data_IF_886192625510
#
_entry.id   IF_886192625510
#
_cell.length_a   1.000
_cell.length_b   1.000
_cell.length_c   1.000
_cell.angle_alpha   90.00
_cell.angle_beta   90.00
_cell.angle_gamma   90.00
#
_symmetry.space_group_name_H-M   'P 1'
#
loop_
_entity.id
_entity.type
_entity.pdbx_description
1 polymer ?
#
# COMPACT_ATOMS: atom_id res chain seq x y z
N UNK A 1 -14.10 11.61 -2.43
CA UNK A 1 -13.15 10.44 -2.46
C UNK A 1 -12.09 10.64 -3.76
N UNK A 2 -11.16 10.16 -3.45
CA UNK A 2 -10.14 10.29 -4.63
C UNK A 2 -9.47 8.79 -4.58
N UNK A 3 -9.19 8.52 -6.12
CA UNK A 3 -8.77 6.93 -6.14
C UNK A 3 -7.46 7.63 -6.63
N UNK A 4 -6.32 6.39 -6.65
CA UNK A 4 -4.89 6.71 -7.13
C UNK A 4 -4.25 5.38 -7.32
N UNK A 5 -4.15 5.17 -8.78
CA UNK A 5 -3.26 3.74 -9.14
C UNK A 5 -1.91 3.89 -9.32
N UNK A 6 -0.85 3.19 -8.80
CA UNK A 6 0.45 2.85 -8.75
C UNK A 6 0.74 1.64 -9.31
N UNK A 7 1.36 2.19 -11.02
CA UNK A 7 1.30 0.78 -11.73
C UNK A 7 2.90 1.30 -12.06
N UNK A 8 3.17 -0.26 -12.65
CA UNK A 8 4.67 -0.38 -13.13
C UNK A 8 5.34 -1.95 -12.98
N UNK A 9 6.59 -1.92 -12.87
CA UNK A 9 6.79 -3.52 -13.49
C UNK A 9 7.67 -3.56 -12.38
N UNK A 10 7.89 -5.24 -12.27
CA UNK A 10 8.03 -5.92 -10.59
C UNK A 10 9.39 -5.54 -10.47
N UNK A 11 9.28 -5.06 -8.96
CA UNK A 11 10.66 -4.56 -8.65
C UNK A 11 11.16 -3.02 -9.20
N UNK A 12 10.12 -2.05 -9.67
CA UNK A 12 10.65 -0.86 -9.63
C UNK A 12 10.16 0.52 -8.32
N UNK A 13 9.73 -0.79 -7.45
CA UNK A 13 9.90 0.91 -6.28
C UNK A 13 8.62 1.01 -5.48
N UNK A 14 7.44 0.23 -5.98
CA UNK A 14 5.84 0.70 -6.01
C UNK A 14 5.50 0.65 -4.42
N UNK A 15 5.86 -0.72 -4.06
CA UNK A 15 5.68 -1.27 -2.34
C UNK A 15 6.25 0.20 -1.65
N UNK A 16 7.67 0.60 -1.88
CA UNK A 16 8.51 1.58 -0.95
C UNK A 16 7.89 2.95 -1.14
N UNK A 17 6.95 3.30 -2.47
CA UNK A 17 6.89 4.16 -2.76
C UNK A 17 5.83 4.81 -2.03
N UNK A 18 4.40 3.47 -2.10
CA UNK A 18 3.37 3.73 -1.32
C UNK A 18 3.98 3.61 0.30
N UNK A 19 4.39 3.33 0.60
CA UNK A 19 4.98 3.12 2.24
C UNK A 19 5.28 4.26 2.66
N UNK A 20 6.25 5.56 1.75
CA UNK A 20 6.19 6.72 2.15
C UNK A 20 4.95 7.53 2.27
N UNK A 21 4.12 7.15 0.94
CA UNK A 21 3.31 7.97 0.74
C UNK A 21 1.88 8.04 1.81
N UNK A 22 1.69 7.01 2.28
CA UNK A 22 0.62 6.61 3.68
C UNK A 22 1.00 7.64 4.56
N UNK A 23 1.90 7.56 5.35
CA UNK A 23 2.03 8.06 6.60
C UNK A 23 2.46 9.79 6.24
N UNK A 24 2.64 10.26 4.85
CA UNK A 24 2.38 11.35 4.18
C UNK A 24 0.97 11.89 4.19
N UNK A 25 0.64 11.23 3.37
CA UNK A 25 -1.02 11.84 3.64
C UNK A 25 -1.94 11.76 4.98
N UNK A 26 -1.35 10.59 5.64
CA UNK A 26 -1.76 10.36 6.99
C UNK A 26 -1.65 11.72 8.03
N UNK A 27 -0.38 12.46 7.42
CA UNK A 27 0.20 13.73 8.38
C UNK A 27 -1.12 14.20 7.78
N UNK A 28 -1.71 14.65 6.85
CA UNK A 28 -2.58 15.83 6.29
C UNK A 28 -3.78 15.54 6.46
N UNK A 29 -3.81 14.80 7.69
CA UNK A 29 -5.51 14.76 7.87
C UNK A 29 -6.06 13.50 7.14
N UNK A 30 -5.48 12.80 6.12
CA UNK A 30 -6.21 12.38 5.14
C UNK A 30 -6.29 10.74 5.55
N UNK A 31 -7.13 9.74 5.78
CA UNK A 31 -7.61 8.49 5.69
C UNK A 31 -7.17 8.24 4.34
N UNK A 32 -6.04 6.71 4.58
CA UNK A 32 -5.95 5.72 3.23
C UNK A 32 -5.76 4.53 3.25
N UNK A 33 -6.78 3.81 2.71
CA UNK A 33 -6.68 2.84 2.51
C UNK A 33 -5.77 1.86 0.75
N UNK A 34 -5.53 1.16 1.10
CA UNK A 34 -4.91 0.30 -0.13
C UNK A 34 -5.18 -0.60 -0.48
N UNK A 35 -5.49 -1.37 -1.56
CA UNK A 35 -6.05 -2.11 -2.64
C UNK A 35 -4.65 -2.81 -3.31
N UNK A 36 -4.21 -3.99 -3.07
CA UNK A 36 -3.17 -4.99 -4.11
C UNK A 36 -4.03 -5.68 -4.89
N UNK A 37 -3.25 -5.70 -6.36
CA UNK A 37 -3.87 -6.85 -6.89
C UNK A 37 -2.81 -7.91 -6.76
N UNK A 38 -3.61 -8.86 -6.77
CA UNK A 38 -2.66 -10.13 -6.23
C UNK A 38 -2.86 -11.50 -7.02
N UNK A 39 -2.12 -12.20 -7.72
CA UNK A 39 -2.73 -14.01 -8.64
C UNK A 39 -3.76 -14.24 -7.25
N UNK A 40 -4.50 -14.99 -7.43
CA UNK A 40 -5.71 -15.69 -7.04
C UNK A 40 -5.41 -16.82 -5.94
N UNK A 41 -5.48 -16.89 -4.62
CA UNK A 41 -4.59 -17.85 -3.65
C UNK A 41 -3.36 -17.92 -2.46
N UNK A 42 -3.27 -16.25 -2.62
CA UNK A 42 -1.22 -15.63 -1.64
C UNK A 42 -2.87 -15.19 -0.71
N UNK A 43 -2.12 -16.21 0.46
CA UNK A 43 -2.52 -15.10 1.82
C UNK A 43 -1.87 -14.04 1.99
N UNK A 44 -2.70 -13.21 2.76
CA UNK A 44 -2.83 -11.50 2.47
C UNK A 44 -1.80 -11.54 4.12
N UNK A 45 -1.42 -9.99 4.37
CA UNK A 45 -0.94 -9.64 5.43
C UNK A 45 0.04 -10.37 6.09
N UNK A 46 1.01 -11.34 5.28
CA UNK A 46 2.47 -12.04 5.59
C UNK A 46 3.30 -10.59 6.13
N UNK A 47 3.94 -11.08 7.23
CA UNK A 47 5.43 -10.15 7.36
C UNK A 47 6.32 -10.02 6.11
N UNK A 48 6.42 -8.71 5.83
CA UNK A 48 7.28 -8.57 4.79
C UNK A 48 6.62 -8.20 3.46
N UNK A 49 5.52 -8.42 2.91
CA UNK A 49 4.72 -8.63 2.39
C UNK A 49 4.44 -7.31 2.07
N UNK A 50 3.54 -7.24 0.57
CA UNK A 50 3.00 -5.59 0.14
C UNK A 50 1.72 -4.99 0.90
N UNK A 51 1.02 -5.84 1.35
CA UNK A 51 -0.51 -5.79 1.98
C UNK A 51 0.17 -5.26 3.90
N UNK A 52 0.63 -6.19 3.92
CA UNK A 52 1.39 -6.23 5.52
C UNK A 52 2.03 -4.67 5.97
N UNK A 53 3.08 -4.35 4.61
CA UNK A 53 3.98 -3.33 4.96
C UNK A 53 3.14 -2.05 4.76
N UNK A 54 2.05 -2.05 3.87
CA UNK A 54 1.43 -0.84 3.83
C UNK A 54 0.66 -0.29 5.27
N UNK A 55 0.20 -1.87 5.93
CA UNK A 55 -0.76 -1.52 7.12
C UNK A 55 0.22 -1.23 7.79
N UNK A 56 1.76 -1.68 8.27
CA UNK A 56 2.79 -1.19 8.86
C UNK A 56 2.88 0.49 8.55
N UNK A 57 2.56 0.90 7.77
CA UNK A 57 2.80 2.49 7.05
C UNK A 57 1.55 3.24 7.76
N UNK A 58 0.64 2.62 8.06
CA UNK A 58 -0.66 3.14 8.65
C UNK A 58 -1.91 3.71 7.61
N UNK A 59 -1.68 2.28 6.49
CA UNK A 59 -2.91 1.79 5.97
C UNK A 59 -3.75 1.53 6.73
N UNK A 60 -5.59 2.12 6.25
CA UNK A 60 -6.68 1.48 7.14
C UNK A 60 -6.78 0.41 6.07
N UNK A 61 -7.50 -0.54 6.76
CA UNK A 61 -7.84 -2.06 6.25
C UNK A 61 -7.14 -3.36 6.71
#
# INVERSE_FOLDING_TARGET
MVFLSVIGWSKSGKTTFIERLIPALRKRGMEVVTVKHHPEGGELDIPGKDTWRHRQAGAKG
#
